data_IF_053845218786
#
_entry.id   IF_053845218786
#
_cell.length_a   1.000
_cell.length_b   1.000
_cell.length_c   1.000
_cell.angle_alpha   90.00
_cell.angle_beta   90.00
_cell.angle_gamma   90.00
#
_symmetry.space_group_name_H-M   'P 1'
#
loop_
_entity.id
_entity.type
_entity.pdbx_description
1 polymer ?
#
# COMPACT_ATOMS: atom_id res chain seq x y z
N UNK A 1 5.40 8.60 -30.24
CA UNK A 1 4.49 9.09 -29.66
C UNK A 1 4.82 8.48 -27.92
N UNK A 2 5.23 9.08 -27.26
CA UNK A 2 4.76 8.81 -25.75
C UNK A 2 3.75 8.90 -25.37
N UNK A 3 2.21 7.91 -25.11
CA UNK A 3 1.19 8.13 -25.21
C UNK A 3 1.35 8.29 -23.69
N UNK A 4 0.64 9.71 -23.34
CA UNK A 4 0.57 10.21 -22.23
C UNK A 4 -0.85 9.20 -21.58
N UNK A 5 -0.52 8.42 -20.34
CA UNK A 5 -1.32 7.33 -19.35
C UNK A 5 -2.06 8.38 -18.38
N UNK A 6 -3.58 8.12 -18.41
CA UNK A 6 -4.13 8.49 -17.28
C UNK A 6 -4.37 7.95 -16.11
N UNK A 7 -4.40 8.22 -15.17
CA UNK A 7 -4.21 7.87 -13.49
C UNK A 7 -4.97 6.16 -13.69
N UNK A 8 -5.69 6.21 -14.32
CA UNK A 8 -6.50 4.81 -14.12
C UNK A 8 -5.84 3.72 -14.90
N UNK A 9 -5.48 3.91 -15.77
CA UNK A 9 -3.87 3.34 -16.88
C UNK A 9 -2.88 3.34 -15.82
N UNK A 10 -2.57 4.19 -15.04
CA UNK A 10 -1.41 3.52 -14.22
C UNK A 10 -1.66 2.45 -13.33
N UNK A 11 -2.95 2.83 -12.36
CA UNK A 11 -3.16 1.98 -11.12
C UNK A 11 -3.69 0.78 -11.88
N UNK A 12 -4.27 0.50 -12.94
CA UNK A 12 -4.58 -0.81 -13.53
C UNK A 12 -3.04 -1.69 -13.62
N UNK A 13 -2.22 -0.35 -14.59
CA UNK A 13 -0.91 -1.38 -14.59
C UNK A 13 -0.26 -2.17 -13.53
N UNK A 14 0.00 -1.17 -12.52
CA UNK A 14 0.44 -1.43 -11.20
C UNK A 14 0.15 -2.87 -10.99
N UNK A 15 -1.50 -2.40 -10.76
CA UNK A 15 -1.61 -3.39 -9.62
C UNK A 15 -1.91 -5.00 -10.70
N UNK A 16 -1.35 -5.02 -11.86
CA UNK A 16 -1.72 -6.19 -12.31
C UNK A 16 0.28 -6.54 -12.78
N UNK A 17 0.83 -5.83 -12.12
CA UNK A 17 1.86 -6.62 -11.99
C UNK A 17 2.14 -7.78 -10.44
N UNK A 18 1.29 -7.20 -9.41
CA UNK A 18 0.89 -7.84 -8.16
C UNK A 18 -0.40 -9.06 -8.43
N UNK A 19 -1.06 -9.65 -10.14
CA UNK A 19 -1.82 -10.49 -9.56
C UNK A 19 -1.64 -11.88 -8.97
N UNK A 20 -0.03 -11.84 -9.42
CA UNK A 20 0.55 -13.50 -9.01
C UNK A 20 0.68 -13.74 -7.16
N UNK A 21 0.94 -12.46 -6.53
CA UNK A 21 0.86 -12.21 -4.92
C UNK A 21 -0.01 -12.43 -4.14
N UNK A 22 0.34 -13.36 -3.24
CA UNK A 22 -0.37 -13.82 -1.86
C UNK A 22 0.11 -12.49 -1.19
N UNK A 23 -0.73 -12.06 -0.45
CA UNK A 23 -1.51 -10.75 0.66
C UNK A 23 -1.83 -11.79 1.88
N UNK A 24 -1.13 -13.08 2.35
CA UNK A 24 -1.84 -13.87 3.26
C UNK A 24 -1.46 -13.18 4.44
N UNK A 25 -2.82 -13.12 5.26
CA UNK A 25 -2.14 -12.56 6.63
C UNK A 25 -1.70 -13.70 7.92
N UNK A 26 -2.06 -13.83 9.08
CA UNK A 26 -1.59 -14.49 9.79
C UNK A 26 -2.24 -15.84 9.78
N UNK A 27 -3.76 -15.52 9.53
CA UNK A 27 -4.92 -16.42 9.77
C UNK A 27 -5.07 -17.12 8.21
N UNK A 28 -4.15 -16.79 7.36
CA UNK A 28 -4.85 -17.09 5.92
C UNK A 28 -5.57 -16.61 5.13
N UNK A 29 -6.90 -15.34 6.00
CA UNK A 29 -6.88 -14.37 4.76
C UNK A 29 -6.48 -13.08 4.08
N UNK A 30 -7.42 -13.11 3.10
CA UNK A 30 -6.97 -11.71 1.88
C UNK A 30 -6.21 -10.60 2.34
N UNK A 31 -5.60 -10.26 2.88
CA UNK A 31 -5.11 -9.00 3.72
C UNK A 31 -5.56 -7.71 2.91
N UNK A 32 -5.21 -8.00 1.48
CA UNK A 32 -5.57 -7.00 1.08
C UNK A 32 -7.09 -6.16 0.72
N UNK A 33 -7.52 -7.01 1.18
CA UNK A 33 -9.34 -6.30 1.31
C UNK A 33 -9.14 -5.87 2.55
N UNK A 34 -8.52 -5.79 3.44
CA UNK A 34 -8.49 -5.12 5.02
C UNK A 34 -7.86 -3.94 5.16
N UNK A 35 -6.91 -3.43 4.03
CA UNK A 35 -6.27 -2.35 3.85
C UNK A 35 -7.50 -1.27 3.98
N UNK A 36 -8.31 -1.19 2.63
CA UNK A 36 -9.05 0.06 2.94
C UNK A 36 -9.97 0.24 4.06
N UNK A 37 -10.68 -0.65 5.00
CA UNK A 37 -11.27 0.10 5.89
C UNK A 37 -10.08 0.24 6.72
N UNK A 38 -9.12 -0.38 7.20
CA UNK A 38 -7.89 0.52 8.05
C UNK A 38 -7.64 1.76 7.89
N UNK A 39 -7.48 2.07 6.69
CA UNK A 39 -6.94 3.40 6.41
C UNK A 39 -8.33 4.21 6.94
N UNK A 40 -9.48 4.07 6.35
CA UNK A 40 -10.75 4.87 6.87
C UNK A 40 -10.98 4.66 8.33
N UNK A 41 -10.89 3.87 9.15
CA UNK A 41 -11.39 4.16 10.35
C UNK A 41 -10.14 4.41 11.28
N UNK A 42 -9.16 3.94 10.87
CA UNK A 42 -7.54 4.45 11.82
C UNK A 42 -7.16 5.56 11.18
N UNK A 43 -6.96 6.06 9.83
CA UNK A 43 -6.23 6.97 8.85
C UNK A 43 -5.14 6.27 8.65
N UNK A 44 -4.49 7.21 7.50
CA UNK A 44 -3.45 6.61 6.36
C UNK A 44 -2.21 6.48 7.35
N UNK A 45 -1.43 7.27 8.61
CA UNK A 45 -0.55 6.82 8.87
C UNK A 45 -0.76 5.78 10.40
N UNK A 46 -2.02 5.57 10.62
CA UNK A 46 -2.43 4.63 11.98
C UNK A 46 -1.91 2.97 11.08
N UNK A 47 -2.85 3.08 10.02
CA UNK A 47 -2.77 1.52 9.34
C UNK A 47 -1.26 1.49 9.00
N UNK A 48 -0.37 2.19 8.24
CA UNK A 48 0.51 2.34 8.32
C UNK A 48 1.80 1.96 9.56
N UNK A 49 1.29 2.77 10.53
CA UNK A 49 1.77 2.26 12.00
C UNK A 49 2.03 0.57 12.18
N UNK A 50 0.92 0.08 12.29
CA UNK A 50 0.16 -1.22 12.10
C UNK A 50 1.30 -2.03 11.29
N UNK A 51 1.50 -1.50 10.40
CA UNK A 51 2.05 -2.47 8.79
C UNK A 51 3.48 -2.65 9.28
N UNK A 52 4.26 -1.66 9.45
CA UNK A 52 5.83 -1.14 10.14
C UNK A 52 6.15 -1.56 11.39
N UNK A 53 5.44 -2.21 12.06
CA UNK A 53 5.17 -2.88 13.43
C UNK A 53 6.32 -3.95 13.53
N UNK A 54 7.35 -4.12 14.51
CA UNK A 54 8.54 -5.20 14.35
C UNK A 54 8.00 -5.91 15.88
N UNK A 55 8.32 -7.26 15.19
CA UNK A 55 8.44 -8.33 16.24
C UNK A 55 10.09 -7.62 17.11
N UNK A 56 9.77 -8.95 17.79
CA UNK A 56 11.22 -9.03 19.01
C UNK A 56 12.31 -9.79 18.02
N UNK A 57 12.43 -10.08 16.92
CA UNK A 57 13.84 -10.05 16.64
C UNK A 57 14.26 -9.17 14.79
N UNK A 58 13.63 -7.94 14.95
CA UNK A 58 13.03 -6.38 14.12
C UNK A 58 12.80 -7.13 13.12
N UNK A 59 11.85 -7.93 12.69
CA UNK A 59 10.95 -8.65 11.30
C UNK A 59 9.87 -7.70 11.43
N UNK A 60 9.30 -7.31 10.51
CA UNK A 60 7.72 -7.40 10.41
C UNK A 60 6.93 -8.21 10.93
N UNK A 61 6.27 -7.85 12.29
CA UNK A 61 5.47 -8.46 12.75
C UNK A 61 4.25 -9.00 11.91
N UNK A 62 3.60 -8.03 10.58
CA UNK A 62 2.47 -8.05 10.12
C UNK A 62 2.89 -8.19 8.38
N UNK A 63 3.55 -8.67 8.15
CA UNK A 63 4.37 -9.04 6.76
C UNK A 63 3.31 -9.28 5.73
N UNK A 64 2.10 -9.60 5.61
CA UNK A 64 1.18 -9.45 5.31
C UNK A 64 0.36 -7.83 4.74
N UNK A 65 0.55 -6.85 5.65
CA UNK A 65 0.09 -5.23 5.80
C UNK A 65 1.09 -4.61 5.38
N UNK A 66 2.22 -5.26 5.80
CA UNK A 66 3.60 -4.45 5.36
C UNK A 66 4.06 -4.65 3.96
N UNK A 67 3.59 -5.98 3.36
CA UNK A 67 3.87 -5.74 1.87
C UNK A 67 2.66 -5.11 0.90
N UNK A 68 1.38 -5.49 1.40
CA UNK A 68 0.75 -4.07 0.67
C UNK A 68 0.44 -2.97 0.89
N UNK A 69 1.23 -2.16 1.80
CA UNK A 69 2.21 -0.92 1.07
C UNK A 69 3.56 -1.03 1.08
N UNK A 70 4.04 -1.61 0.50
CA UNK A 70 5.08 -1.53 -0.10
C UNK A 70 4.54 -1.61 -1.84
N UNK A 71 3.66 -2.25 -2.14
CA UNK A 71 2.82 -2.25 -3.53
C UNK A 71 2.19 -0.89 -3.40
N UNK A 72 1.54 -0.42 -2.04
CA UNK A 72 1.28 1.39 -2.08
C UNK A 72 2.66 2.04 -2.72
N UNK A 73 3.66 1.94 -1.95
CA UNK A 73 4.76 2.92 -2.08
C UNK A 73 5.26 2.99 -3.46
N UNK A 74 5.44 1.77 -4.26
CA UNK A 74 5.76 1.89 -5.63
C UNK A 74 4.54 2.28 -6.32
N UNK A 75 3.43 2.28 -6.48
CA UNK A 75 2.75 2.76 -7.03
C UNK A 75 2.46 4.62 -6.73
N UNK A 76 2.54 4.95 -5.76
CA UNK A 76 2.92 6.65 -5.25
C UNK A 76 4.04 7.20 -6.10
N UNK A 77 5.61 6.38 -5.85
CA UNK A 77 6.46 6.78 -6.64
C UNK A 77 6.47 6.71 -7.74
N UNK A 78 5.42 5.94 -8.69
CA UNK A 78 5.74 5.80 -10.20
C UNK A 78 4.58 6.95 -10.26
N UNK A 79 4.18 7.87 -9.77
CA UNK A 79 2.91 9.08 -10.03
C UNK A 79 4.03 10.02 -9.37
N UNK A 80 5.07 10.32 -8.82
CA UNK A 80 5.95 11.21 -8.50
C UNK A 80 5.46 11.75 -7.16
N UNK A 81 4.43 10.90 -6.36
CA UNK A 81 3.33 12.07 -5.14
C UNK A 81 4.42 11.75 -3.82
N UNK A 82 5.92 10.72 -3.77
CA UNK A 82 6.69 10.84 -2.84
C UNK A 82 7.77 10.54 -3.29
N UNK A 83 8.70 11.18 -2.61
CA UNK A 83 10.43 10.80 -2.88
C UNK A 83 10.85 10.06 -3.31
N UNK A 84 11.44 9.59 -4.28
CA UNK A 84 12.39 8.32 -4.74
C UNK A 84 13.14 7.63 -3.83
N UNK A 85 13.47 8.68 -2.73
CA UNK A 85 14.32 7.98 -1.36
C UNK A 85 13.49 6.71 -0.59
N UNK A 86 12.17 7.42 -1.02
CA UNK A 86 11.40 6.21 0.09
C UNK A 86 11.93 5.06 0.05
N UNK A 87 12.57 3.75 0.26
CA UNK A 87 12.65 2.47 -0.09
C UNK A 87 12.02 1.81 0.15
N UNK A 88 10.92 1.99 1.10
CA UNK A 88 10.09 0.97 2.08
C UNK A 88 9.20 1.88 2.78
N UNK A 89 7.86 0.88 3.46
CA UNK A 89 6.83 1.28 4.50
C UNK A 89 7.54 2.03 5.23
N UNK A 90 8.38 1.89 6.29
CA UNK A 90 9.00 2.80 7.70
C UNK A 90 9.21 3.70 6.96
N UNK A 91 10.50 4.20 5.92
CA UNK A 91 10.60 5.03 4.93
C UNK A 91 9.39 5.80 4.36
N UNK A 92 8.42 5.56 4.52
CA UNK A 92 7.10 6.26 4.20
C UNK A 92 6.50 6.88 5.31
N UNK A 93 6.82 6.22 6.31
CA UNK A 93 5.69 6.47 7.50
C UNK A 93 6.79 8.04 7.68
N UNK A 94 8.18 8.19 8.18
CA UNK A 94 9.38 9.17 8.35
C UNK A 94 9.07 10.45 7.62
N UNK A 95 8.42 10.11 6.54
CA UNK A 95 8.50 10.94 5.22
C UNK A 95 7.04 11.64 5.18
N UNK A 96 5.86 10.85 5.82
CA UNK A 96 4.59 11.35 5.76
C UNK A 96 4.58 12.13 7.35
N UNK A 97 5.48 11.89 8.15
CA UNK A 97 4.82 12.50 9.63
C UNK A 97 5.16 14.16 9.78
N UNK A 98 6.55 14.39 8.54
CA UNK A 98 7.07 15.32 8.41
C UNK A 98 6.30 16.33 7.27
N UNK A 99 5.58 15.82 6.51
CA UNK A 99 4.44 15.85 5.28
C UNK A 99 3.18 16.86 6.04
N UNK A 100 3.38 17.69 4.84
CA UNK A 100 1.71 18.80 5.59
C UNK A 100 0.71 17.55 5.24
N UNK A 101 -0.55 18.49 5.72
CA UNK A 101 -1.93 17.77 5.57
C UNK A 101 -2.40 17.86 4.21
N UNK A 102 -2.01 18.64 3.31
CA UNK A 102 -2.43 18.45 2.20
C UNK A 102 -1.56 16.93 1.41
N UNK A 103 -0.75 16.63 1.41
CA UNK A 103 0.73 15.62 0.94
C UNK A 103 -0.02 14.40 1.36
N UNK A 104 -0.56 14.47 3.06
CA UNK A 104 -1.26 13.47 3.83
C UNK A 104 -2.62 13.08 3.04
N UNK A 105 -3.23 13.51 2.38
CA UNK A 105 -4.61 13.88 2.27
C UNK A 105 -4.32 13.05 0.79
N UNK A 106 -3.50 13.69 0.01
CA UNK A 106 -3.17 13.37 -0.83
C UNK A 106 -2.94 11.88 -1.34
N UNK A 107 -1.73 11.38 -0.65
CA UNK A 107 -1.10 10.38 -0.16
C UNK A 107 -2.87 9.34 0.00
N UNK A 108 -3.29 9.34 0.74
CA UNK A 108 -4.27 8.85 1.47
C UNK A 108 -5.40 8.15 0.45
N UNK A 109 -5.76 9.38 -0.70
CA UNK A 109 -7.02 9.59 -1.51
C UNK A 109 -6.23 8.63 -2.52
N UNK A 110 -5.17 8.59 -3.16
CA UNK A 110 -4.82 7.77 -4.18
C UNK A 110 -4.32 6.60 -3.75
N UNK A 111 -4.19 6.56 -2.48
CA UNK A 111 -3.67 4.67 -1.96
C UNK A 111 -4.87 4.01 -1.97
N UNK A 112 -5.97 4.62 -1.95
CA UNK A 112 -7.51 4.09 -1.94
C UNK A 112 -7.51 3.82 -3.18
N UNK A 113 -7.91 4.91 -3.90
CA UNK A 113 -7.91 4.89 -5.48
C UNK A 113 -6.99 3.74 -6.11
N UNK A 114 -6.10 3.92 -6.06
CA UNK A 114 -4.92 2.34 -6.07
C UNK A 114 -5.46 0.67 -5.59
N UNK A 115 -5.90 1.01 -4.47
CA UNK A 115 -6.41 -0.37 -3.74
C UNK A 115 -7.32 -1.02 -4.55
N UNK A 116 -8.47 -0.01 -4.69
CA UNK A 116 -9.41 -0.72 -5.45
C UNK A 116 -9.08 -1.59 -6.69
N UNK A 117 -8.02 -1.40 -7.76
CA UNK A 117 -7.46 -2.34 -8.38
C UNK A 117 -7.05 -3.43 -7.78
N UNK A 118 -5.94 -3.01 -6.95
CA UNK A 118 -4.72 -4.43 -6.88
C UNK A 118 -5.63 -5.30 -6.57
N UNK A 119 -7.20 -4.95 -5.29
CA UNK A 119 -7.80 -6.42 -4.77
C UNK A 119 -8.54 -6.84 -5.47
N UNK A 120 -8.57 -6.49 -7.38
CA UNK A 120 -9.06 -7.16 -7.99
C UNK A 120 -8.89 -8.21 -8.95
N UNK A 121 -7.04 -8.47 -8.35
CA UNK A 121 -6.18 -8.77 -9.65
C UNK A 121 -5.24 -9.91 -8.05
N UNK A 122 -5.18 -10.11 -7.22
CA UNK A 122 -4.65 -10.50 -6.10
C UNK A 122 -5.64 -11.74 -5.93
N UNK A 123 -4.47 -12.94 -5.76
CA UNK A 123 -5.61 -14.17 -5.18
C UNK A 123 -6.34 -14.03 -4.00
N UNK A 124 -7.26 -14.79 -3.96
CA UNK A 124 -8.21 -15.00 -2.65
C UNK A 124 -7.01 -15.92 -1.75
N UNK A 125 -6.97 -15.42 -0.43
CA UNK A 125 -5.71 -16.14 0.50
C UNK A 125 -7.24 -17.19 0.50
N UNK A 126 -5.92 -18.65 0.63
CA UNK A 126 -6.68 -19.68 1.21
C UNK A 126 -7.28 -19.83 2.55
N UNK A 127 -8.85 -19.30 2.19
CA UNK A 127 -9.71 -19.59 3.13
C UNK A 127 -10.11 -21.10 4.07
N UNK A 128 -9.24 -21.09 4.92
CA UNK A 128 -9.58 -22.58 5.65
C UNK A 128 -11.08 -22.78 5.73
#
# INVERSE_FOLDING_TARGET
>A
MNTVKNLDQIRAANAIKHAGDTFEGVDGGSIVKKIPPMIRDNGFLGALAFAVEKDKKDNPKNPGHYHVFECILEHLKKLNRIPDNCSDPFSLMEYLVESDSAKLRDVTAESLLYMNYLRRFVKPGKDN
#
